data_IF_692701105742
#
_entry.id   IF_692701105742
#
_cell.length_a   1.000
_cell.length_b   1.000
_cell.length_c   1.000
_cell.angle_alpha   90.00
_cell.angle_beta   90.00
_cell.angle_gamma   90.00
#
_symmetry.space_group_name_H-M   'P 1'
#
loop_
_entity.id
_entity.type
_entity.pdbx_description
1 polymer ?
#
# COMPACT_ATOMS: atom_id res chain seq x y z
N UNK A 1 -31.27 35.21 31.10
CA UNK A 1 -31.72 34.21 32.67
C UNK A 1 -30.83 35.14 33.80
N UNK A 2 -31.42 35.88 34.55
CA UNK A 2 -30.25 36.42 35.39
C UNK A 2 -30.66 35.57 36.90
N UNK A 3 -29.45 35.11 36.57
CA UNK A 3 -28.62 33.79 37.61
C UNK A 3 -27.13 33.90 38.03
N UNK A 4 -26.79 33.50 38.94
CA UNK A 4 -25.19 33.45 39.69
C UNK A 4 -25.11 31.88 39.37
N UNK A 5 -23.76 31.67 38.74
CA UNK A 5 -23.69 30.05 38.59
C UNK A 5 -21.93 29.92 38.96
N UNK A 6 -22.19 28.48 39.49
CA UNK A 6 -20.75 28.32 39.63
C UNK A 6 -20.42 26.43 38.50
N UNK A 7 -19.33 26.58 38.30
CA UNK A 7 -19.05 25.42 37.25
C UNK A 7 -18.85 24.50 38.40
N UNK A 8 -18.79 22.93 38.24
CA UNK A 8 -18.10 21.67 38.65
C UNK A 8 -17.65 21.10 37.35
N UNK A 9 -15.99 20.95 37.57
CA UNK A 9 -16.03 20.10 36.67
C UNK A 9 -16.67 18.34 37.08
N UNK A 10 -16.33 17.51 35.94
CA UNK A 10 -16.52 16.64 35.65
C UNK A 10 -15.57 15.50 34.73
N UNK A 11 -15.95 14.33 35.00
CA UNK A 11 -14.65 13.40 34.02
C UNK A 11 -15.31 12.71 33.04
N UNK A 12 -16.76 12.93 33.10
CA UNK A 12 -17.11 12.05 31.96
C UNK A 12 -18.95 12.47 32.12
N UNK A 13 -19.87 11.79 30.90
CA UNK A 13 -21.24 11.97 30.84
C UNK A 13 -21.86 10.94 31.54
N UNK A 14 -21.44 10.20 32.36
CA UNK A 14 -22.01 9.50 33.23
C UNK A 14 -22.03 7.71 33.07
N UNK A 15 -22.06 7.07 33.87
CA UNK A 15 -22.33 5.16 33.18
C UNK A 15 -23.07 4.66 34.68
N UNK A 16 -23.76 3.81 34.22
CA UNK A 16 -24.77 3.49 35.11
C UNK A 16 -23.39 2.03 35.81
N UNK A 17 -23.30 1.80 36.55
CA UNK A 17 -22.95 0.74 37.61
C UNK A 17 -23.31 -0.28 37.87
N UNK A 18 -23.05 -1.55 37.97
CA UNK A 18 -23.82 -2.95 38.33
C UNK A 18 -24.80 -2.77 39.67
N UNK A 19 -23.88 -2.02 40.46
CA UNK A 19 -24.79 -1.89 41.61
C UNK A 19 -25.87 -0.49 41.67
N UNK A 20 -26.43 -0.26 40.45
CA UNK A 20 -27.29 0.71 40.10
C UNK A 20 -27.51 2.09 40.20
N UNK A 21 -25.99 2.56 40.50
CA UNK A 21 -25.42 4.13 41.12
C UNK A 21 -25.40 4.83 39.85
N UNK A 22 -25.40 5.52 39.37
CA UNK A 22 -24.91 6.80 38.33
C UNK A 22 -23.71 7.62 38.97
N UNK A 23 -22.67 7.73 37.62
CA UNK A 23 -21.63 8.74 37.68
C UNK A 23 -21.76 9.72 37.03
N UNK A 24 -20.64 10.81 37.39
CA UNK A 24 -20.37 11.93 36.41
C UNK A 24 -21.62 12.73 36.51
N UNK A 25 -22.22 13.33 35.33
CA UNK A 25 -23.11 14.69 34.77
C UNK A 25 -24.43 13.54 35.59
N UNK A 26 -24.84 12.19 35.57
CA UNK A 26 -26.26 11.62 35.51
C UNK A 26 -26.09 11.82 36.76
N UNK A 27 -25.06 11.04 37.71
CA UNK A 27 -25.01 11.17 38.81
C UNK A 27 -24.66 12.33 39.62
N UNK A 28 -24.41 13.40 39.40
CA UNK A 28 -23.99 15.29 40.20
C UNK A 28 -26.10 15.09 40.09
N UNK A 29 -26.22 15.19 38.87
CA UNK A 29 -27.92 15.66 39.03
C UNK A 29 -28.77 14.85 39.73
N UNK A 30 -28.68 13.54 39.79
CA UNK A 30 -29.22 12.81 40.77
C UNK A 30 -29.26 12.78 42.29
N UNK A 31 -28.30 13.05 42.61
CA UNK A 31 -27.85 13.41 43.80
C UNK A 31 -27.16 14.82 44.51
N UNK A 32 -28.01 15.43 43.51
CA UNK A 32 -27.89 16.90 44.35
C UNK A 32 -26.82 17.38 44.17
N UNK A 33 -25.68 17.25 43.75
CA UNK A 33 -24.57 17.86 43.67
C UNK A 33 -24.16 19.50 42.42
N UNK A 34 -25.45 18.60 41.50
CA UNK A 34 -25.44 20.03 40.43
C UNK A 34 -26.91 20.44 39.94
N UNK A 35 -27.18 21.44 39.39
CA UNK A 35 -28.39 21.72 39.26
C UNK A 35 -28.65 21.45 37.61
N UNK A 36 -27.90 21.87 36.78
CA UNK A 36 -27.90 21.48 35.32
C UNK A 36 -26.73 20.82 35.03
N UNK A 37 -26.59 19.89 34.08
CA UNK A 37 -25.54 18.78 33.76
C UNK A 37 -25.09 19.52 32.10
N UNK A 38 -24.07 20.39 31.95
CA UNK A 38 -23.63 20.37 30.31
C UNK A 38 -23.25 19.53 29.84
N UNK A 39 -24.33 19.58 28.47
CA UNK A 39 -23.57 18.63 27.68
C UNK A 39 -23.68 16.83 27.80
N UNK A 40 -24.87 16.22 27.44
CA UNK A 40 -25.14 15.00 27.37
C UNK A 40 -25.57 14.83 25.88
N UNK A 41 -24.78 13.90 25.79
CA UNK A 41 -25.52 13.02 23.73
C UNK A 41 -26.60 12.56 24.80
N UNK A 42 -28.23 12.46 23.64
CA UNK A 42 -28.65 11.56 24.15
C UNK A 42 -28.83 10.57 23.70
N UNK A 43 -29.22 9.53 24.93
CA UNK A 43 -28.86 8.36 25.52
C UNK A 43 -30.19 7.61 26.39
N UNK A 44 -31.16 6.84 25.52
CA UNK A 44 -32.10 5.75 25.86
C UNK A 44 -32.24 5.55 27.53
N UNK A 45 -31.13 4.85 27.78
CA UNK A 45 -30.80 4.59 29.32
C UNK A 45 -30.92 5.70 30.47
N UNK A 46 -30.99 7.03 29.73
CA UNK A 46 -30.38 8.13 31.11
C UNK A 46 -32.07 8.71 31.21
N UNK A 47 -32.96 8.77 30.14
CA UNK A 47 -34.63 9.80 30.15
C UNK A 47 -35.14 9.02 31.24
N UNK A 48 -35.13 7.81 31.46
CA UNK A 48 -35.86 7.21 32.76
C UNK A 48 -35.14 8.14 34.29
N UNK A 49 -34.03 8.70 34.22
CA UNK A 49 -33.69 9.23 35.66
C UNK A 49 -33.72 10.67 35.45
N UNK A 50 -33.04 11.60 34.60
CA UNK A 50 -33.24 12.92 33.65
C UNK A 50 -33.94 13.18 32.89
N UNK A 51 -34.00 14.64 32.71
CA UNK A 51 -34.82 15.55 31.80
C UNK A 51 -34.17 16.13 30.92
N UNK A 52 -33.82 15.79 29.55
CA UNK A 52 -32.98 16.61 28.88
C UNK A 52 -34.17 17.55 27.96
N UNK A 53 -32.76 18.55 28.21
CA UNK A 53 -33.74 19.90 27.37
C UNK A 53 -33.54 19.72 26.02
N UNK A 54 -34.11 20.65 25.76
CA UNK A 54 -34.31 20.87 23.62
C UNK A 54 -32.67 20.87 22.95
N UNK A 55 -32.36 19.87 21.84
CA UNK A 55 -31.31 20.01 21.71
C UNK A 55 -30.76 21.51 21.17
N UNK A 56 -29.43 21.46 21.38
CA UNK A 56 -28.63 22.66 20.83
C UNK A 56 -27.46 22.66 20.11
N UNK A 57 -27.23 21.18 20.02
CA UNK A 57 -25.86 20.74 18.85
C UNK A 57 -26.57 19.42 18.41
N UNK A 58 -26.40 18.81 17.36
CA UNK A 58 -26.34 17.28 16.40
C UNK A 58 -24.75 17.16 15.68
N UNK A 59 -24.32 16.01 16.52
CA UNK A 59 -23.45 15.34 16.38
C UNK A 59 -23.17 13.91 15.79
N UNK A 60 -22.94 13.30 14.44
CA UNK A 60 -22.97 12.08 13.96
C UNK A 60 -21.90 11.42 14.87
N UNK A 61 -21.82 9.99 14.95
CA UNK A 61 -20.60 8.76 15.39
C UNK A 61 -20.04 9.31 13.73
N UNK A 62 -18.84 9.47 14.28
CA UNK A 62 -18.02 9.19 13.01
C UNK A 62 -16.72 8.58 13.41
N UNK A 63 -15.63 8.46 12.32
CA UNK A 63 -14.42 7.60 12.48
C UNK A 63 -13.64 8.68 12.03
N UNK A 64 -12.18 8.75 12.64
CA UNK A 64 -11.29 8.69 12.10
C UNK A 64 -9.76 7.99 11.42
N UNK A 65 -9.32 8.02 10.77
CA UNK A 65 -8.45 7.32 10.06
C UNK A 65 -7.10 8.43 9.53
N UNK A 66 -5.95 7.60 9.99
CA UNK A 66 -4.57 8.55 9.22
C UNK A 66 -4.99 8.65 7.73
N UNK A 67 -4.05 9.78 7.35
CA UNK A 67 -4.18 9.79 5.87
C UNK A 67 -3.25 8.59 4.97
N UNK A 68 -4.34 8.06 4.15
CA UNK A 68 -3.66 6.68 3.97
C UNK A 68 -2.26 7.20 3.07
N UNK A 69 -1.45 6.62 2.79
CA UNK A 69 0.27 6.47 2.45
C UNK A 69 0.17 5.43 0.61
N UNK A 70 0.73 6.68 0.30
CA UNK A 70 0.93 5.67 -1.12
C UNK A 70 1.83 4.43 -0.69
N UNK A 71 1.40 3.14 -1.49
CA UNK A 71 1.87 1.85 -1.45
C UNK A 71 3.33 1.90 -2.36
N UNK A 72 3.80 1.87 -1.23
CA UNK A 72 5.74 1.72 -1.85
C UNK A 72 5.77 -0.17 -1.87
N UNK A 73 5.35 -0.37 -3.62
CA UNK A 73 6.07 -1.76 -3.67
C UNK A 73 7.10 -1.75 -5.06
N UNK A 74 8.12 -2.34 -4.68
CA UNK A 74 9.56 -2.75 -5.17
C UNK A 74 8.65 -3.09 -7.02
N UNK A 75 7.66 -4.06 -6.54
CA UNK A 75 6.55 -4.27 -8.10
C UNK A 75 5.78 -3.10 -9.11
N UNK A 76 6.22 -2.03 -8.16
CA UNK A 76 5.26 -0.96 -9.60
C UNK A 76 5.74 -0.62 -10.49
N UNK A 77 6.76 -1.65 -10.81
CA UNK A 77 7.72 -1.06 -12.18
C UNK A 77 6.80 -1.72 -12.89
N UNK A 78 5.93 -2.79 -12.49
CA UNK A 78 4.98 -3.57 -13.47
C UNK A 78 3.30 -3.06 -13.64
N UNK A 79 3.14 -1.91 -13.32
CA UNK A 79 1.52 -1.90 -12.80
C UNK A 79 1.06 -0.65 -14.02
N UNK A 80 2.39 -0.46 -14.50
CA UNK A 80 1.54 0.53 -16.14
C UNK A 80 1.21 -0.55 -17.00
N UNK A 81 1.40 -2.05 -17.08
CA UNK A 81 0.67 -2.56 -17.87
C UNK A 81 0.09 -3.64 -17.35
N UNK A 82 -1.14 -3.96 -17.83
CA UNK A 82 -1.99 -5.21 -17.07
C UNK A 82 -1.64 -6.47 -17.20
N UNK A 83 -1.22 -7.71 -16.51
CA UNK A 83 -0.77 -8.99 -16.96
C UNK A 83 -1.04 -9.47 -18.09
N UNK A 84 -2.49 -9.20 -19.05
CA UNK A 84 -2.30 -9.66 -19.93
C UNK A 84 -2.10 -9.16 -21.48
N UNK A 85 -1.85 -8.01 -21.01
CA UNK A 85 -0.71 -6.65 -22.03
C UNK A 85 0.81 -7.10 -21.78
N UNK A 86 1.34 -7.88 -21.10
CA UNK A 86 2.82 -8.60 -20.69
C UNK A 86 2.55 -9.34 -21.62
N UNK A 87 1.56 -10.55 -21.21
CA UNK A 87 1.44 -11.63 -22.53
C UNK A 87 1.35 -11.05 -23.90
N UNK A 88 0.79 -10.33 -24.41
CA UNK A 88 0.44 -10.13 -25.53
C UNK A 88 1.54 -9.27 -25.76
N UNK A 89 2.48 -8.46 -24.96
CA UNK A 89 3.48 -8.31 -25.85
C UNK A 89 4.53 -9.42 -26.03
N UNK A 90 5.08 -10.72 -25.13
CA UNK A 90 5.82 -11.64 -25.53
C UNK A 90 5.41 -12.70 -26.75
N UNK A 91 4.13 -12.52 -26.97
CA UNK A 91 3.72 -12.94 -27.89
C UNK A 91 3.89 -12.35 -29.07
N UNK A 92 3.86 -10.78 -29.16
CA UNK A 92 4.19 -9.96 -30.22
C UNK A 92 5.57 -10.26 -30.51
N UNK A 93 6.41 -10.87 -29.81
CA UNK A 93 7.99 -10.47 -30.08
C UNK A 93 8.22 -11.69 -30.32
N UNK A 94 7.73 -13.03 -29.87
CA UNK A 94 8.21 -14.55 -30.78
C UNK A 94 7.50 -14.79 -32.13
N UNK A 95 6.13 -13.45 -32.64
CA UNK A 95 5.48 -13.35 -33.83
C UNK A 95 6.92 -12.62 -34.46
N UNK A 96 7.38 -11.75 -34.18
CA UNK A 96 8.70 -11.18 -34.70
C UNK A 96 9.59 -11.51 -34.72
N UNK A 97 9.83 -12.54 -34.10
CA UNK A 97 11.13 -13.06 -34.25
C UNK A 97 10.86 -14.67 -35.39
N UNK A 98 9.91 -14.35 -35.50
CA UNK A 98 9.40 -15.81 -36.39
C UNK A 98 9.21 -15.28 -37.87
N UNK A 99 8.23 -14.18 -37.63
CA UNK A 99 8.21 -13.63 -39.30
C UNK A 99 9.66 -13.12 -40.17
N UNK A 100 10.63 -12.53 -38.64
CA UNK A 100 11.87 -12.41 -39.73
C UNK A 100 12.79 -13.45 -39.55
N UNK A 101 12.43 -14.86 -39.34
CA UNK A 101 13.35 -16.01 -39.31
C UNK A 101 12.98 -16.49 -40.64
N UNK A 102 11.72 -16.40 -40.69
CA UNK A 102 11.28 -17.35 -42.31
C UNK A 102 11.57 -16.11 -43.23
N UNK A 103 11.30 -14.30 -43.04
CA UNK A 103 11.63 -14.16 -44.57
C UNK A 103 13.37 -13.95 -44.58
N UNK A 104 14.19 -14.48 -43.77
CA UNK A 104 15.73 -14.47 -43.90
C UNK A 104 15.73 -15.83 -44.15
N UNK A 105 15.43 -16.65 -44.23
CA UNK A 105 15.04 -18.47 -45.01
C UNK A 105 14.63 -18.05 -46.44
N UNK A 106 13.83 -17.42 -46.56
CA UNK A 106 13.39 -17.27 -48.19
C UNK A 106 14.62 -16.21 -48.77
N UNK A 107 14.58 -14.80 -48.11
CA UNK A 107 15.83 -14.50 -48.91
C UNK A 107 17.34 -15.06 -49.09
N UNK A 108 17.26 -15.81 -47.77
CA UNK A 108 18.59 -16.69 -47.83
C UNK A 108 18.77 -17.68 -49.26
N UNK A 109 17.00 -18.19 -49.77
CA UNK A 109 16.88 -19.14 -50.50
C UNK A 109 17.16 -18.47 -52.14
N UNK A 110 16.47 -17.06 -51.69
CA UNK A 110 15.67 -16.05 -53.36
C UNK A 110 16.83 -15.50 -54.13
N UNK A 111 17.74 -14.61 -52.97
CA UNK A 111 18.71 -14.16 -53.10
C UNK A 111 20.73 -14.09 -53.15
N UNK A 112 20.56 -15.61 -52.48
CA UNK A 112 21.91 -15.72 -51.92
C UNK A 112 22.66 -15.05 -50.87
N UNK A 113 22.13 -14.37 -50.10
CA UNK A 113 21.91 -13.38 -48.72
C UNK A 113 22.34 -14.26 -47.76
N UNK A 114 23.56 -14.19 -47.02
CA UNK A 114 23.97 -15.06 -45.99
C UNK A 114 22.75 -14.97 -44.59
N UNK A 115 21.84 -15.43 -44.40
CA UNK A 115 21.05 -15.48 -43.26
C UNK A 115 21.91 -15.30 -41.95
N UNK A 116 21.42 -14.60 -40.85
CA UNK A 116 21.69 -14.66 -39.62
C UNK A 116 21.22 -15.53 -38.83
N UNK A 117 22.17 -15.98 -37.44
CA UNK A 117 21.96 -17.25 -37.05
C UNK A 117 20.58 -16.29 -36.15
N UNK A 118 19.82 -17.67 -35.78
CA UNK A 118 18.68 -17.44 -35.01
C UNK A 118 18.85 -16.46 -33.29
N UNK A 119 19.68 -16.98 -33.24
CA UNK A 119 20.36 -16.01 -31.82
C UNK A 119 20.70 -14.77 -32.16
N UNK A 120 21.20 -14.15 -33.13
CA UNK A 120 21.65 -13.02 -33.72
C UNK A 120 20.05 -12.38 -33.81
N UNK A 121 19.22 -13.19 -34.44
CA UNK A 121 17.66 -12.40 -34.79
C UNK A 121 16.82 -12.36 -33.61
N UNK A 122 17.16 -13.26 -32.13
CA UNK A 122 17.05 -12.94 -30.84
C UNK A 122 17.44 -11.54 -30.12
N UNK A 123 18.84 -11.77 -30.75
CA UNK A 123 19.29 -10.39 -30.21
C UNK A 123 18.79 -9.02 -30.89
N UNK A 124 18.90 -8.95 -31.72
CA UNK A 124 18.53 -7.60 -32.60
C UNK A 124 16.93 -7.53 -32.26
N UNK A 125 16.36 -8.33 -32.22
CA UNK A 125 15.21 -7.77 -31.09
C UNK A 125 14.86 -7.25 -29.70
N UNK A 126 16.01 -7.73 -28.81
CA UNK A 126 16.03 -7.53 -27.50
C UNK A 126 16.47 -5.65 -27.37
N UNK A 127 18.22 -5.95 -28.73
CA UNK A 127 18.54 -4.67 -28.76
C UNK A 127 17.10 -3.73 -28.83
N UNK A 128 16.28 -3.90 -29.95
CA UNK A 128 15.54 -2.61 -30.28
C UNK A 128 14.17 -2.54 -29.23
N UNK A 129 13.96 -3.80 -28.70
CA UNK A 129 13.39 -3.37 -27.44
C UNK A 129 13.94 -2.28 -26.74
N UNK A 130 15.19 -2.21 -26.41
CA UNK A 130 15.74 -1.65 -25.43
C UNK A 130 16.07 -0.22 -26.06
N UNK A 131 15.80 0.19 -26.77
CA UNK A 131 16.09 1.27 -27.86
C UNK A 131 17.70 1.34 -27.91
N UNK A 132 17.95 0.21 -28.03
CA UNK A 132 19.57 0.60 -29.10
C UNK A 132 20.05 0.51 -30.38
N UNK A 133 21.13 0.67 -30.92
CA UNK A 133 21.37 0.61 -32.09
C UNK A 133 21.39 -1.14 -32.69
N UNK A 134 20.80 -1.21 -33.67
CA UNK A 134 20.80 -2.73 -34.39
C UNK A 134 21.03 -2.44 -35.67
N UNK A 135 21.60 -3.34 -36.06
CA UNK A 135 22.57 -3.62 -37.81
C UNK A 135 21.25 -3.34 -38.98
N UNK A 136 21.86 -2.42 -39.45
CA UNK A 136 20.75 -2.11 -40.65
C UNK A 136 20.65 -3.44 -41.41
N UNK A 137 18.88 -3.24 -42.06
CA UNK A 137 18.56 -4.51 -43.01
C UNK A 137 18.98 -3.96 -44.38
N UNK A 138 19.33 -5.52 -44.98
CA UNK A 138 20.24 -5.70 -46.15
C UNK A 138 18.92 -5.22 -47.14
N UNK A 139 17.95 -6.29 -47.34
CA UNK A 139 16.88 -6.22 -48.13
C UNK A 139 15.73 -5.72 -48.12
N UNK A 140 14.82 -5.28 -48.91
CA UNK A 140 13.48 -4.49 -48.78
C UNK A 140 12.59 -5.14 -47.94
N UNK A 141 12.12 -5.98 -48.32
CA UNK A 141 11.46 -7.43 -47.00
C UNK A 141 11.78 -6.84 -45.57
N UNK A 142 12.38 -6.81 -45.31
CA UNK A 142 13.23 -7.09 -43.91
C UNK A 142 13.24 -5.42 -43.23
N UNK A 143 13.03 -4.56 -44.73
CA UNK A 143 12.93 -3.37 -44.17
C UNK A 143 11.62 -2.90 -43.61
N UNK A 144 10.55 -2.89 -44.22
CA UNK A 144 9.04 -3.27 -43.75
C UNK A 144 8.37 -3.80 -42.77
N UNK A 145 9.34 -4.54 -42.19
CA UNK A 145 9.42 -5.20 -40.81
C UNK A 145 9.34 -5.15 -40.01
N UNK A 146 11.24 -4.20 -40.27
CA UNK A 146 11.66 -3.52 -38.98
C UNK A 146 10.81 -2.28 -38.79
N UNK A 147 10.60 -1.49 -39.82
CA UNK A 147 9.83 -0.23 -39.66
C UNK A 147 8.50 -0.33 -38.82
N UNK A 148 7.41 -1.57 -39.28
CA UNK A 148 6.21 -1.57 -38.41
C UNK A 148 6.70 -2.06 -36.92
N UNK A 149 7.49 -2.68 -36.99
CA UNK A 149 8.08 -2.99 -35.42
C UNK A 149 8.89 -2.22 -34.87
N UNK A 150 9.53 -0.85 -35.27
CA UNK A 150 9.87 0.27 -34.44
C UNK A 150 8.28 0.82 -34.55
N UNK A 151 7.45 1.39 -35.35
CA UNK A 151 6.58 2.39 -34.48
C UNK A 151 5.88 1.38 -33.55
N UNK A 152 5.59 -0.50 -33.71
CA UNK A 152 4.88 -0.42 -32.88
C UNK A 152 5.78 -0.61 -31.01
N UNK A 153 7.22 -0.59 -31.33
CA UNK A 153 7.97 -0.35 -30.27
C UNK A 153 8.17 1.14 -29.73
N UNK A 154 7.68 1.97 -30.70
CA UNK A 154 7.56 3.61 -30.36
C UNK A 154 6.58 3.37 -29.40
N UNK A 155 5.46 3.07 -30.01
CA UNK A 155 4.16 3.87 -29.29
C UNK A 155 4.01 2.95 -28.26
N UNK A 156 4.48 1.46 -28.28
CA UNK A 156 4.48 1.07 -26.65
C UNK A 156 5.14 1.50 -25.52
N UNK A 157 6.54 1.93 -25.82
CA UNK A 157 7.26 3.08 -24.65
C UNK A 157 6.51 4.24 -24.65
N UNK A 158 5.99 4.65 -25.41
CA UNK A 158 5.69 6.26 -25.10
C UNK A 158 4.24 5.87 -24.02
N UNK A 159 3.24 4.74 -24.54
CA UNK A 159 2.25 4.03 -23.68
C UNK A 159 3.08 3.78 -22.24
N UNK A 160 3.98 3.39 -22.20
CA UNK A 160 4.06 2.38 -21.01
C UNK A 160 5.04 3.46 -20.33
N UNK A 161 5.95 4.46 -20.91
CA UNK A 161 6.43 6.21 -20.07
C UNK A 161 5.07 6.75 -19.38
N UNK A 162 4.09 6.65 -20.71
CA UNK A 162 2.79 7.82 -19.94
C UNK A 162 2.13 7.44 -19.01
N UNK A 163 1.67 6.10 -18.57
CA UNK A 163 1.13 5.15 -17.41
C UNK A 163 1.89 5.42 -16.52
N UNK A 164 2.77 4.91 -16.52
CA UNK A 164 4.48 5.42 -15.31
C UNK A 164 3.95 6.36 -15.11
N UNK A 165 4.42 7.78 -15.65
CA UNK A 165 4.19 9.02 -15.27
C UNK A 165 2.98 9.03 -14.41
N UNK A 166 1.65 8.62 -14.65
CA UNK A 166 0.49 8.76 -14.04
C UNK A 166 0.60 8.22 -12.80
N UNK A 167 0.93 7.38 -12.83
CA UNK A 167 1.67 6.28 -11.09
C UNK A 167 2.06 7.03 -10.36
N UNK A 168 3.18 8.00 -10.89
CA UNK A 168 4.17 8.64 -9.89
C UNK A 168 3.47 10.53 -9.87
N UNK A 169 2.39 10.71 -10.56
CA UNK A 169 1.54 11.86 -9.90
C UNK A 169 0.34 11.61 -9.18
N UNK A 170 -0.15 9.93 -9.33
CA UNK A 170 -1.16 9.58 -8.79
C UNK A 170 -1.10 8.29 -8.28
N UNK A 171 -0.17 8.11 -7.01
CA UNK A 171 0.08 6.56 -6.52
C UNK A 171 -0.88 6.46 -5.91
N UNK A 172 -1.31 5.09 -5.74
CA UNK A 172 -1.77 3.87 -5.62
C UNK A 172 -2.02 3.88 -4.25
N UNK A 173 -3.25 4.40 -3.52
CA UNK A 173 -3.65 4.84 -1.68
C UNK A 173 -3.36 3.41 -1.14
N UNK A 174 -2.74 3.46 0.42
CA UNK A 174 -3.24 1.99 1.11
C UNK A 174 -4.76 2.34 0.93
N UNK A 175 -5.76 1.09 0.92
CA UNK A 175 -6.60 1.31 1.67
C UNK A 175 -7.84 1.60 3.02
N UNK A 176 -8.56 2.78 2.91
CA UNK A 176 -8.92 3.25 3.77
C UNK A 176 -10.50 3.32 3.89
N UNK A 177 -11.08 2.70 5.33
CA UNK A 177 -12.64 2.23 5.27
C UNK A 177 -13.14 3.79 4.70
N UNK A 178 -14.29 3.71 3.65
CA UNK A 178 -15.05 4.61 3.89
C UNK A 178 -16.28 4.96 4.60
N UNK A 179 -16.90 3.43 5.19
CA UNK A 179 -17.33 3.73 6.28
C UNK A 179 -17.61 2.55 7.46
N UNK A 180 -18.95 2.06 8.09
CA UNK A 180 -19.00 1.63 9.33
C UNK A 180 -18.56 -0.12 8.78
N UNK A 181 -19.19 -0.19 7.35
CA UNK A 181 -19.44 -1.88 6.50
C UNK A 181 -18.38 -2.14 6.51
N UNK A 182 -16.95 -1.45 5.71
CA UNK A 182 -15.36 -1.55 5.58
C UNK A 182 -14.83 -2.01 6.58
N UNK A 183 -14.96 -1.08 8.08
CA UNK A 183 -14.55 -1.59 9.15
C UNK A 183 -14.55 -3.29 9.62
N UNK A 184 -16.17 -3.48 9.28
CA UNK A 184 -16.53 -4.50 9.57
C UNK A 184 -16.14 -5.51 9.12
N UNK A 185 -15.52 -5.81 7.78
CA UNK A 185 -15.31 -6.77 7.02
C UNK A 185 -13.80 -6.59 6.88
N UNK A 186 -13.18 -5.58 6.64
CA UNK A 186 -11.43 -5.48 7.33
C UNK A 186 -11.37 -6.03 7.87
N UNK A 187 -10.05 -5.79 8.38
CA UNK A 187 -8.77 -6.08 9.66
C UNK A 187 -9.06 -5.03 10.60
N UNK A 188 -9.53 -3.70 10.42
CA UNK A 188 -9.06 -2.61 10.84
C UNK A 188 -9.41 -2.94 12.44
N UNK A 189 -8.67 -2.23 13.62
CA UNK A 189 -9.07 -2.11 14.72
C UNK A 189 -9.50 -0.90 15.05
N UNK A 190 -10.70 -0.94 15.78
CA UNK A 190 -11.09 0.35 16.40
C UNK A 190 -11.11 0.53 18.03
N UNK A 191 -10.79 1.74 18.05
CA UNK A 191 -11.01 2.33 19.34
C UNK A 191 -12.56 3.67 19.87
N UNK A 192 -12.91 2.92 20.92
CA UNK A 192 -13.69 4.02 21.77
C UNK A 192 -13.28 4.25 22.81
N UNK A 193 -13.55 5.59 23.57
CA UNK A 193 -13.99 6.21 24.14
C UNK A 193 -13.95 5.41 25.35
N UNK A 194 -13.36 4.93 26.69
CA UNK A 194 -13.96 4.00 27.90
C UNK A 194 -15.18 4.66 28.66
N UNK A 195 -16.12 4.09 29.05
CA UNK A 195 -17.59 4.29 29.54
C UNK A 195 -18.05 5.56 28.97
N UNK A 196 -18.18 5.96 28.07
CA UNK A 196 -18.70 6.97 27.01
C UNK A 196 -20.16 6.14 26.59
N UNK A 197 -21.03 7.39 26.45
CA UNK A 197 -22.40 7.06 25.69
C UNK A 197 -22.42 6.23 24.39
N UNK A 198 -21.10 6.34 24.08
CA UNK A 198 -20.81 5.61 22.37
C UNK A 198 -20.66 3.77 22.11
N UNK A 199 -19.88 3.85 23.77
CA UNK A 199 -19.15 2.42 23.92
C UNK A 199 -20.96 1.62 24.29
N UNK A 200 -21.97 2.50 24.96
CA UNK A 200 -22.76 1.86 25.73
C UNK A 200 -24.21 1.64 24.53
N UNK A 201 -23.55 2.30 23.01
CA UNK A 201 -24.17 2.01 21.96
C UNK A 201 -24.06 1.04 20.98
N UNK A 202 -22.49 1.24 21.21
CA UNK A 202 -22.14 -0.61 20.04
C UNK A 202 -22.27 -1.22 20.85
N UNK A 203 -22.17 -1.49 22.32
CA UNK A 203 -22.32 -3.31 23.20
C UNK A 203 -23.80 -3.11 23.12
N UNK A 204 -24.84 -2.40 22.77
CA UNK A 204 -26.29 -2.75 22.91
C UNK A 204 -26.62 -3.28 21.21
N UNK A 205 -26.41 -2.75 20.45
CA UNK A 205 -26.12 -3.02 18.99
C UNK A 205 -26.77 -4.66 18.75
N UNK A 206 -27.39 -5.09 17.91
CA UNK A 206 -26.88 -6.66 17.55
C UNK A 206 -25.94 -7.22 16.77
N UNK A 207 -25.65 -8.43 17.60
CA UNK A 207 -24.54 -8.97 17.29
C UNK A 207 -24.18 -9.64 15.99
N UNK A 208 -25.39 -9.20 15.02
CA UNK A 208 -25.35 -10.07 13.45
C UNK A 208 -25.22 -8.36 12.76
N UNK A 209 -25.57 -7.51 13.15
CA UNK A 209 -25.63 -6.08 12.35
C UNK A 209 -24.22 -5.93 12.21
N UNK A 210 -23.92 -4.67 11.18
CA UNK A 210 -22.66 -4.32 10.85
C UNK A 210 -21.65 -3.48 12.32
N UNK A 211 -22.64 -2.98 13.26
CA UNK A 211 -22.21 -2.77 14.51
C UNK A 211 -21.71 -3.15 15.38
N UNK A 212 -22.27 -4.16 15.31
CA UNK A 212 -22.12 -5.25 16.42
C UNK A 212 -20.83 -6.33 16.00
N UNK A 213 -20.39 -6.44 14.87
CA UNK A 213 -19.04 -6.71 14.13
C UNK A 213 -17.81 -5.72 14.63
N UNK A 214 -18.71 -4.63 14.44
CA UNK A 214 -17.34 -3.33 14.69
C UNK A 214 -17.22 -3.12 16.29
N UNK A 215 -18.19 -3.80 17.28
CA UNK A 215 -18.13 -3.57 18.54
C UNK A 215 -16.89 -4.94 18.83
N UNK A 216 -17.06 -6.25 18.32
CA UNK A 216 -16.06 -7.12 18.79
C UNK A 216 -14.65 -6.99 18.11
N UNK A 217 -14.35 -5.76 17.61
CA UNK A 217 -13.28 -5.15 17.07
C UNK A 217 -12.96 -4.08 17.99
N UNK A 218 -13.92 -3.69 18.63
CA UNK A 218 -13.57 -1.88 19.84
C UNK A 218 -12.36 -2.63 20.84
N UNK A 219 -11.74 -1.39 20.93
CA UNK A 219 -11.20 -1.77 22.00
C UNK A 219 -11.17 -0.63 22.86
N UNK A 220 -11.68 -0.26 24.32
CA UNK A 220 -11.62 1.02 25.07
C UNK A 220 -10.18 1.35 25.72
N UNK A 221 -10.34 3.15 25.42
CA UNK A 221 -9.00 3.84 25.56
C UNK A 221 -9.53 4.72 25.76
N UNK A 222 -8.74 6.17 26.45
CA UNK A 222 -8.72 7.08 26.43
C UNK A 222 -8.80 8.08 25.14
N UNK A 223 -9.60 9.06 25.23
CA UNK A 223 -9.50 9.72 24.12
C UNK A 223 -8.22 10.45 23.29
N UNK A 224 -7.46 10.62 24.09
CA UNK A 224 -6.03 11.36 23.83
C UNK A 224 -4.99 9.77 23.28
N UNK A 225 -5.33 8.66 23.72
CA UNK A 225 -4.66 7.59 23.34
C UNK A 225 -5.26 6.75 21.93
N UNK A 226 -6.44 6.64 21.86
CA UNK A 226 -7.49 6.61 20.85
C UNK A 226 -6.94 7.63 19.31
N UNK A 227 -6.35 8.89 19.37
CA UNK A 227 -6.05 9.70 18.48
C UNK A 227 -4.90 9.34 18.20
N UNK A 228 -3.74 9.23 19.33
CA UNK A 228 -2.23 9.36 19.24
C UNK A 228 -2.26 7.82 18.53
N UNK A 229 -2.75 6.48 18.67
CA UNK A 229 -2.81 5.45 17.89
C UNK A 229 -3.42 5.73 16.39
N UNK A 230 -4.06 6.12 16.02
CA UNK A 230 -4.50 6.78 14.87
C UNK A 230 -3.62 7.22 14.00
N UNK A 231 -2.60 8.04 14.73
CA UNK A 231 -1.59 8.79 14.19
C UNK A 231 -0.20 7.75 13.72
N UNK A 232 -0.43 6.88 15.07
CA UNK A 232 0.76 5.74 15.03
C UNK A 232 0.54 4.83 13.79
N UNK A 233 -0.69 4.51 13.82
CA UNK A 233 -1.01 3.12 12.79
C UNK A 233 -1.94 3.52 11.58
N UNK A 234 -1.81 2.77 10.63
CA UNK A 234 -2.53 2.98 9.53
C UNK A 234 -3.92 1.97 9.23
N UNK A 235 -3.88 1.32 10.05
CA UNK A 235 -4.83 0.33 10.25
C UNK A 235 -5.65 0.19 11.63
N UNK A 236 -5.85 1.81 12.45
CA UNK A 236 -6.26 1.59 13.19
C UNK A 236 -7.25 2.92 13.28
N UNK A 237 -8.67 2.83 13.66
CA UNK A 237 -9.72 3.54 13.31
C UNK A 237 -9.99 4.37 14.92
N UNK A 238 -10.08 5.38 14.98
CA UNK A 238 -11.06 6.21 16.23
C UNK A 238 -12.23 6.56 16.13
N UNK A 239 -13.14 5.96 16.82
CA UNK A 239 -14.48 6.49 16.52
C UNK A 239 -14.79 7.11 17.70
N UNK A 240 -15.82 8.19 17.25
CA UNK A 240 -16.11 9.19 18.38
C UNK A 240 -17.09 10.33 17.45
N UNK A 241 -17.38 11.36 18.36
CA UNK A 241 -18.71 12.21 17.79
C UNK A 241 -18.00 13.60 16.61
N UNK A 242 -18.24 13.72 15.72
CA UNK A 242 -18.08 14.46 14.71
C UNK A 242 -17.48 15.77 14.97
N UNK A 243 -18.26 16.24 16.23
CA UNK A 243 -17.65 17.69 16.64
C UNK A 243 -16.29 17.16 17.69
N UNK A 244 -16.29 16.40 18.45
CA UNK A 244 -15.31 15.85 19.32
C UNK A 244 -14.08 15.99 18.21
N UNK A 245 -14.18 14.80 17.00
CA UNK A 245 -13.12 14.58 15.83
C UNK A 245 -12.59 15.81 15.28
N UNK A 246 -13.72 16.42 15.12
CA UNK A 246 -13.18 18.00 14.31
C UNK A 246 -12.61 18.71 15.18
N UNK A 247 -13.06 18.81 16.22
CA UNK A 247 -12.36 19.68 17.54
C UNK A 247 -10.89 19.29 17.51
N UNK A 248 -10.70 17.68 17.83
CA UNK A 248 -9.43 16.96 17.89
C UNK A 248 -8.23 17.26 16.80
N UNK A 249 -8.90 17.27 15.59
CA UNK A 249 -8.17 16.83 14.29
C UNK A 249 -7.58 18.51 14.29
N UNK A 250 -8.48 19.55 14.62
CA UNK A 250 -8.00 21.18 14.05
C UNK A 250 -7.16 21.67 14.99
N UNK A 251 -7.53 21.52 16.46
CA UNK A 251 -6.79 22.31 17.58
C UNK A 251 -5.34 21.34 17.48
N UNK A 252 -5.67 19.88 17.59
CA UNK A 252 -4.78 19.16 18.73
C UNK A 252 -3.64 17.87 17.19
N UNK A 253 -4.08 17.95 16.56
CA UNK A 253 -3.47 17.25 15.56
C UNK A 253 -3.11 18.17 13.76
N UNK A 254 -3.74 19.32 14.28
CA UNK A 254 -3.80 20.83 12.97
C UNK A 254 -2.52 21.89 12.87
N UNK A 255 -1.95 22.18 11.89
CA UNK A 255 -1.16 22.82 11.95
C UNK A 255 -1.85 24.40 12.07
N UNK A 256 -1.37 25.48 11.83
CA UNK A 256 -1.85 26.78 12.04
C UNK A 256 -2.87 26.93 11.04
N UNK A 257 -2.64 26.14 9.51
CA UNK A 257 -3.72 26.72 8.51
C UNK A 257 -4.59 25.46 8.72
N UNK A 258 -4.87 24.81 9.49
CA UNK A 258 -6.45 23.70 9.58
C UNK A 258 -5.81 22.13 8.56
N UNK A 259 -4.38 21.92 8.29
CA UNK A 259 -4.32 20.96 7.69
C UNK A 259 -4.05 19.81 8.75
N UNK A 260 -3.88 18.33 8.33
CA UNK A 260 -3.61 17.10 9.69
C UNK A 260 -3.68 16.27 8.65
N UNK A 261 -3.08 15.28 9.56
CA UNK A 261 -2.31 14.12 9.13
C UNK A 261 -3.79 13.42 9.22
N UNK A 262 -4.62 13.47 10.23
CA UNK A 262 -5.78 12.54 10.29
C UNK A 262 -7.19 12.82 9.25
N UNK A 263 -7.55 12.36 8.76
CA UNK A 263 -9.41 12.32 7.91
C UNK A 263 -9.99 11.59 8.55
N UNK A 264 -11.09 12.33 8.68
CA UNK A 264 -12.80 11.97 9.18
C UNK A 264 -12.90 11.13 7.57
N UNK A 265 -13.81 10.12 8.11
CA UNK A 265 -14.46 9.37 7.12
C UNK A 265 -16.13 9.94 6.31
N UNK A 266 -15.80 10.16 5.10
CA UNK A 266 -17.65 10.28 4.16
C UNK A 266 -18.70 10.08 5.21
N UNK A 267 -18.57 9.01 5.48
CA UNK A 267 -20.08 8.11 5.69
C UNK A 267 -19.87 8.23 7.47
N UNK A 268 -20.46 9.59 7.79
CA UNK A 268 -21.07 9.29 8.84
C UNK A 268 -22.47 8.70 9.44
N UNK A 269 -22.02 7.91 10.29
CA UNK A 269 -23.32 7.43 11.42
C UNK A 269 -24.58 7.52 11.71
N UNK A 270 -25.19 7.41 12.60
CA UNK A 270 -25.96 7.65 13.54
C UNK A 270 -25.93 9.19 14.34
N UNK A 271 -27.13 10.40 13.94
CA UNK A 271 -26.98 11.85 14.13
C UNK A 271 -27.61 11.36 15.89
N UNK A 272 -26.55 12.07 16.80
CA UNK A 272 -27.54 12.25 18.24
C UNK A 272 -27.60 13.71 18.24
N UNK A 273 -28.26 14.01 19.14
CA UNK A 273 -28.68 14.94 19.67
C UNK A 273 -28.07 15.46 21.09
N UNK A 274 -27.07 16.70 21.33
CA UNK A 274 -26.81 16.73 22.51
C UNK A 274 -27.43 18.29 23.19
N UNK A 275 -27.52 17.90 24.02
CA UNK A 275 -28.54 18.88 25.02
C UNK A 275 -28.03 18.61 26.54
N UNK A 276 -28.57 20.04 26.85
CA UNK A 276 -28.20 20.32 28.54
C UNK A 276 -29.13 19.30 29.07
N UNK A 277 -28.69 18.84 30.58
CA UNK A 277 -29.67 17.76 31.24
C UNK A 277 -30.20 18.74 32.71
N UNK A 278 -31.21 18.31 33.02
CA UNK A 278 -31.25 18.92 34.43
C UNK A 278 -32.16 17.83 35.00
N UNK A 279 -32.08 17.77 36.70
CA UNK A 279 -33.08 16.56 37.22
C UNK A 279 -34.39 16.51 36.96
N UNK A 280 -35.20 15.33 36.89
CA UNK A 280 -35.85 15.19 36.89
C UNK A 280 -37.54 15.83 37.27
N UNK A 281 -38.13 16.72 36.65
CA UNK A 281 -39.03 17.37 37.06
C UNK A 281 -39.15 18.80 37.69
N UNK A 282 -37.51 19.22 37.23
CA UNK A 282 -36.96 20.54 37.05
C UNK A 282 -37.67 21.49 37.18
N UNK A 283 -37.47 22.95 37.59
CA UNK A 283 -38.62 23.60 37.06
C UNK A 283 -37.31 24.42 36.47
N UNK A 284 -36.17 24.55 36.47
CA UNK A 284 -35.26 24.91 35.17
C UNK A 284 -35.34 24.65 34.31
N UNK A 285 -36.15 23.54 33.47
CA UNK A 285 -36.37 22.56 32.08
C UNK A 285 -36.81 23.30 31.13
N UNK A 286 -38.12 24.02 31.77
CA UNK A 286 -38.81 25.07 30.08
C UNK A 286 -37.95 26.56 30.53
N UNK A 287 -37.18 26.99 31.10
CA UNK A 287 -36.37 28.02 30.82
C UNK A 287 -34.97 27.66 30.00
N UNK A 288 -34.66 27.07 30.81
CA UNK A 288 -33.56 26.48 29.92
C UNK A 288 -33.37 25.36 28.11
N UNK A 289 -34.53 24.84 28.29
CA UNK A 289 -35.08 24.30 26.68
C UNK A 289 -35.31 25.86 25.97
N UNK A 290 -36.29 26.18 26.39
CA UNK A 290 -36.32 27.86 25.69
C UNK A 290 -34.89 28.36 25.24
N UNK A 291 -34.18 28.98 26.03
CA UNK A 291 -32.75 29.39 25.45
C UNK A 291 -32.19 28.52 24.78
N UNK A 292 -31.65 26.83 25.44
CA UNK A 292 -31.10 25.83 24.15
C UNK A 292 -31.68 26.10 22.38
N UNK A 293 -32.89 26.19 22.38
CA UNK A 293 -33.86 26.20 20.83
C UNK A 293 -33.86 27.11 20.40
N UNK A 294 -33.58 28.58 21.34
CA UNK A 294 -33.21 29.79 20.52
C UNK A 294 -31.74 29.84 20.30
N UNK A 295 -30.99 29.18 21.00
CA UNK A 295 -29.20 29.42 20.64
C UNK A 295 -29.43 28.88 19.35
N UNK A 296 -29.74 27.59 18.95
CA UNK A 296 -29.41 26.66 18.47
C UNK A 296 -30.64 27.11 17.05
N UNK A 297 -31.59 27.85 17.06
CA UNK A 297 -32.42 28.73 15.85
C UNK A 297 -31.67 29.26 15.20
N UNK A 298 -31.28 30.58 16.07
CA UNK A 298 -29.76 31.59 15.77
C UNK A 298 -28.63 31.52 15.17
N UNK A 299 -28.52 29.77 14.91
CA UNK A 299 -26.77 29.53 14.55
C UNK A 299 -25.98 29.96 15.80
N UNK A 300 -26.21 30.19 16.94
CA UNK A 300 -25.34 31.08 17.63
C UNK A 300 -24.18 29.87 18.26
N UNK A 301 -24.58 28.44 18.63
CA UNK A 301 -24.27 27.15 19.00
C UNK A 301 -23.02 26.80 17.77
N UNK A 302 -23.24 27.01 16.67
CA UNK A 302 -22.67 26.95 15.12
C UNK A 302 -21.56 28.08 14.83
N UNK A 303 -21.58 29.09 15.71
CA UNK A 303 -20.85 30.12 15.31
C UNK A 303 -19.67 30.29 16.48
N UNK A 304 -20.27 29.63 17.92
CA UNK A 304 -19.41 29.82 19.05
C UNK A 304 -18.73 28.39 18.47
N UNK A 305 -18.97 27.42 18.38
CA UNK A 305 -18.48 26.05 17.67
C UNK A 305 -16.64 26.74 16.77
N UNK A 306 -16.95 26.95 15.63
CA UNK A 306 -16.43 27.85 14.74
C UNK A 306 -15.32 28.70 15.69
N UNK A 307 -16.11 29.52 16.18
CA UNK A 307 -14.88 30.85 16.83
C UNK A 307 -13.94 30.16 18.35
N UNK A 308 -14.61 28.98 18.58
CA UNK A 308 -13.76 28.20 19.59
C UNK A 308 -12.61 27.42 19.16
N UNK A 309 -12.35 27.01 17.92
CA UNK A 309 -11.79 26.24 17.37
C UNK A 309 -10.62 27.19 16.77
N UNK A 310 -11.22 28.23 16.26
CA UNK A 310 -9.82 28.81 15.54
C UNK A 310 -9.30 29.54 16.74
N UNK A 311 -9.59 30.19 17.98
CA UNK A 311 -8.90 30.66 19.11
C UNK A 311 -7.87 29.83 19.60
N UNK A 312 -8.93 28.35 19.89
CA UNK A 312 -7.99 27.52 20.39
C UNK A 312 -6.65 27.07 19.39
N UNK A 313 -7.01 26.71 18.39
CA UNK A 313 -5.69 26.72 17.11
C UNK A 313 -5.14 27.42 17.26
N UNK A 314 -5.56 28.68 17.22
CA UNK A 314 -4.79 30.00 16.98
C UNK A 314 -3.58 29.98 18.41
N UNK A 315 -4.12 30.03 19.63
CA UNK A 315 -3.15 30.04 20.48
C UNK A 315 -2.40 28.90 21.05
N UNK A 316 -2.52 27.82 20.51
CA UNK A 316 -1.85 26.64 20.85
C UNK A 316 -0.62 26.56 19.60
N UNK A 317 -0.79 26.88 18.39
CA UNK A 317 -0.02 27.69 17.51
C UNK A 317 0.92 28.64 17.88
N UNK A 318 0.66 29.53 18.40
CA UNK A 318 1.70 30.69 18.88
C UNK A 318 2.40 30.25 19.90
N UNK A 319 1.85 28.98 21.37
CA UNK A 319 2.27 28.57 22.31
C UNK A 319 3.58 27.66 21.43
N UNK A 320 3.36 26.83 20.57
CA UNK A 320 4.07 25.80 19.30
C UNK A 320 5.71 27.18 18.95
N UNK A 321 4.81 27.86 18.59
CA UNK A 321 5.86 29.01 18.31
C UNK A 321 7.11 29.00 19.28
N UNK A 322 6.36 29.74 19.95
CA UNK A 322 7.32 30.39 21.30
C UNK A 322 7.73 29.13 21.89
N UNK A 323 7.69 28.40 21.92
CA UNK A 323 8.79 27.57 22.75
C UNK A 323 9.46 26.45 21.64
N UNK A 324 9.71 27.15 20.11
CA UNK A 324 10.36 26.34 19.37
C UNK A 324 9.95 25.14 18.82
N UNK A 325 8.61 24.43 19.40
CA UNK A 325 8.51 22.90 19.41
C UNK A 325 8.33 22.98 17.96
N UNK A 326 8.63 21.96 17.62
CA UNK A 326 8.37 21.46 15.50
C UNK A 326 6.46 20.87 15.94
N UNK A 327 5.92 21.30 14.98
CA UNK A 327 5.11 21.18 14.65
C UNK A 327 5.09 19.48 14.04
N UNK A 328 3.97 18.60 14.51
CA UNK A 328 3.70 17.07 13.44
C UNK A 328 3.95 17.76 11.82
N UNK A 329 5.05 16.63 11.23
CA UNK A 329 5.10 16.78 9.92
C UNK A 329 3.60 16.52 9.29
N UNK A 330 3.15 17.59 9.07
CA UNK A 330 1.96 17.09 8.43
C UNK A 330 2.18 17.39 6.58
N UNK A 331 1.94 16.02 6.07
CA UNK A 331 1.80 15.81 4.72
C UNK A 331 1.28 16.97 4.26
N UNK A 332 2.54 17.87 3.00
CA UNK A 332 1.83 18.42 2.36
C UNK A 332 1.31 18.10 1.11
N UNK A 333 0.17 18.43 0.11
CA UNK A 333 -0.12 17.82 -0.82
C UNK A 333 0.40 18.39 -2.10
N UNK A 334 2.08 18.92 -1.94
CA UNK A 334 3.05 18.77 -2.87
C UNK A 334 3.22 17.59 -3.41
N UNK A 335 3.74 17.34 -4.48
CA UNK A 335 3.83 15.93 -5.27
C UNK A 335 5.38 15.81 -4.34
N UNK A 336 5.62 14.47 -3.33
CA UNK A 336 6.71 14.17 -2.95
C UNK A 336 7.40 14.00 -3.59
N UNK A 337 9.36 14.43 -3.69
CA UNK A 337 10.37 13.87 -4.99
C UNK A 337 10.47 12.27 -4.36
N UNK A 338 10.42 11.92 -5.77
CA UNK A 338 10.55 10.30 -5.96
C UNK A 338 11.82 10.22 -4.95
N UNK A 339 11.70 9.57 -4.09
CA UNK A 339 12.46 8.65 -2.86
C UNK A 339 13.18 7.53 -3.81
N UNK A 340 13.88 7.08 -2.68
CA UNK A 340 14.71 6.17 -2.74
C UNK A 340 14.47 4.70 -3.10
N UNK A 341 12.88 4.69 -1.90
CA UNK A 341 12.51 3.68 -1.59
C UNK A 341 11.13 3.19 -3.07
N UNK A 342 11.55 4.60 -3.72
CA UNK A 342 10.27 4.10 -5.18
C UNK A 342 11.36 3.40 -6.73
N UNK A 343 12.52 3.31 -6.15
CA UNK A 343 13.57 2.70 -7.08
C UNK A 343 14.39 1.27 -6.60
N UNK A 344 13.53 1.13 -5.52
CA UNK A 344 14.26 -0.24 -4.91
C UNK A 344 13.59 -1.52 -5.94
N UNK A 345 12.75 -1.57 -6.43
CA UNK A 345 12.36 -2.39 -7.44
C UNK A 345 13.69 -2.90 -8.70
N UNK A 346 13.77 -1.48 -9.48
CA UNK A 346 14.78 -1.64 -10.45
C UNK A 346 16.18 -1.67 -9.81
N UNK A 347 16.41 -1.41 -9.14
CA UNK A 347 17.82 -1.77 -8.49
C UNK A 347 17.56 -3.16 -8.02
N UNK A 348 16.77 -3.54 -7.69
CA UNK A 348 16.79 -5.64 -7.30
C UNK A 348 16.49 -6.27 -8.90
N UNK A 349 16.08 -5.25 -9.98
CA UNK A 349 15.90 -6.04 -11.23
C UNK A 349 17.74 -6.17 -11.88
N UNK A 350 17.70 -5.09 -11.54
CA UNK A 350 19.33 -4.87 -11.84
C UNK A 350 20.37 -6.24 -11.87
N UNK A 351 20.91 -5.99 -10.16
CA UNK A 351 21.76 -7.05 -9.10
C UNK A 351 21.01 -8.44 -9.68
N UNK A 352 19.42 -8.80 -9.54
CA UNK A 352 18.96 -10.02 -10.00
C UNK A 352 19.42 -10.55 -11.56
N UNK A 353 19.60 -9.55 -12.54
CA UNK A 353 19.85 -9.64 -14.23
C UNK A 353 21.47 -9.45 -14.14
N UNK A 354 22.54 -9.08 -12.88
CA UNK A 354 23.96 -9.16 -12.91
C UNK A 354 24.22 -10.54 -12.65
N UNK A 355 23.44 -10.98 -11.63
CA UNK A 355 23.51 -12.46 -10.82
C UNK A 355 23.26 -13.57 -12.03
N UNK A 356 22.59 -13.61 -12.49
CA UNK A 356 21.83 -14.40 -13.41
C UNK A 356 23.20 -14.40 -14.91
N UNK A 357 23.64 -13.03 -14.94
CA UNK A 357 24.57 -13.15 -15.94
C UNK A 357 25.98 -14.08 -15.12
N UNK A 358 26.46 -13.54 -14.58
CA UNK A 358 27.45 -14.06 -14.29
C UNK A 358 27.33 -15.68 -14.03
N UNK A 359 26.50 -16.09 -13.49
CA UNK A 359 25.94 -17.81 -13.16
C UNK A 359 26.25 -18.23 -14.90
N UNK A 360 25.61 -17.30 -15.60
CA UNK A 360 25.27 -18.02 -17.56
C UNK A 360 27.03 -17.91 -17.63
N UNK A 361 27.55 -17.25 -17.60
CA UNK A 361 29.16 -17.13 -17.64
C UNK A 361 29.31 -18.25 -17.04
N UNK A 362 29.50 -18.54 -15.46
CA UNK A 362 30.49 -19.37 -15.25
C UNK A 362 30.18 -20.70 -15.75
N UNK A 363 28.91 -20.93 -15.75
CA UNK A 363 28.27 -22.15 -16.50
C UNK A 363 28.95 -22.62 -17.81
N UNK A 364 29.05 -21.74 -18.62
CA UNK A 364 29.66 -21.47 -19.93
C UNK A 364 31.04 -21.33 -19.78
N UNK A 365 31.92 -21.35 -19.11
CA UNK A 365 33.13 -21.33 -18.52
C UNK A 365 33.42 -22.28 -18.25
N UNK A 366 32.39 -23.42 -17.62
CA UNK A 366 32.75 -25.03 -16.75
C UNK A 366 32.64 -25.72 -17.69
N UNK A 367 31.48 -25.53 -18.71
CA UNK A 367 30.87 -26.54 -19.93
C UNK A 367 32.08 -26.28 -21.20
N UNK A 368 32.56 -24.93 -21.15
CA UNK A 368 34.00 -25.10 -22.55
C UNK A 368 34.87 -25.67 -22.15
N UNK A 369 35.51 -25.65 -20.62
CA UNK A 369 36.17 -26.36 -20.42
C UNK A 369 36.09 -28.10 -19.99
N UNK A 370 35.13 -28.42 -19.59
CA UNK A 370 34.67 -30.04 -19.84
C UNK A 370 34.57 -30.41 -21.14
N UNK A 371 34.18 -29.35 -22.15
CA UNK A 371 34.27 -29.72 -23.68
C UNK A 371 35.39 -29.82 -24.18
N UNK A 372 36.36 -29.21 -23.41
CA UNK A 372 37.98 -29.05 -23.83
C UNK A 372 38.63 -30.40 -23.18
N UNK A 373 38.10 -30.40 -21.90
CA UNK A 373 38.75 -31.62 -21.58
C UNK A 373 38.32 -33.47 -22.19
N UNK A 374 37.26 -33.37 -22.52
CA UNK A 374 36.61 -34.23 -23.32
C UNK A 374 37.29 -34.70 -24.34
N UNK A 375 37.79 -33.58 -25.07
CA UNK A 375 37.85 -33.58 -26.69
C UNK A 375 39.79 -34.12 -26.64
N UNK A 376 40.15 -33.27 -25.22
CA UNK A 376 41.35 -33.86 -25.36
C UNK A 376 42.17 -35.33 -24.78
N UNK A 377 41.06 -36.00 -23.32
CA UNK A 377 41.03 -37.54 -23.41
C UNK A 377 40.60 -38.12 -24.43
N UNK A 378 39.94 -38.00 -25.64
CA UNK A 378 39.37 -38.38 -26.80
C UNK A 378 40.64 -38.94 -27.86
N UNK A 379 41.03 -37.74 -27.30
CA UNK A 379 42.64 -37.79 -28.37
C UNK A 379 43.65 -38.50 -27.81
N UNK A 380 43.83 -38.29 -26.80
CA UNK A 380 44.69 -38.95 -26.24
C UNK A 380 44.48 -40.76 -26.05
N UNK A 381 43.51 -41.21 -26.13
CA UNK A 381 43.16 -42.39 -25.84
C UNK A 381 43.00 -43.12 -27.49
N UNK A 382 42.46 -41.90 -28.26
CA UNK A 382 42.30 -42.64 -29.86
C UNK A 382 44.44 -42.96 -29.98
N UNK A 383 45.09 -41.58 -29.78
CA UNK A 383 46.56 -41.81 -30.27
C UNK A 383 47.86 -42.89 -29.05
N UNK A 384 46.89 -43.49 -28.33
CA UNK A 384 47.46 -44.69 -27.52
C UNK A 384 46.38 -45.96 -27.89
N UNK A 385 45.45 -45.84 -28.59
CA UNK A 385 44.94 -47.16 -29.37
C UNK A 385 45.53 -47.04 -30.48
N UNK A 386 45.89 -46.12 -31.09
CA UNK A 386 46.71 -45.97 -32.83
C UNK A 386 48.53 -46.56 -32.29
N UNK A 387 49.05 -46.12 -31.58
CA UNK A 387 50.26 -46.46 -30.57
C UNK A 387 50.52 -48.59 -30.31
N UNK A 388 48.79 -48.56 -29.78
CA UNK A 388 49.34 -50.16 -29.31
C UNK A 388 48.98 -50.44 -30.77
N UNK A 389 48.29 -50.41 -31.26
CA UNK A 389 48.10 -51.03 -33.02
C UNK A 389 48.96 -51.22 -33.74
N UNK A 390 49.70 -50.32 -33.79
CA UNK A 390 51.48 -49.88 -34.33
C UNK A 390 52.48 -51.21 -33.85
N UNK A 391 52.91 -50.87 -32.49
CA UNK A 391 53.01 -51.71 -31.59
C UNK A 391 52.97 -52.96 -31.76
N UNK A 392 51.88 -53.66 -32.09
CA UNK A 392 51.43 -54.94 -32.55
C UNK A 392 52.23 -55.18 -33.85
N UNK A 393 52.08 -54.71 -34.92
CA UNK A 393 52.29 -54.42 -35.85
C UNK A 393 53.51 -55.08 -36.35
N UNK A 394 54.40 -54.27 -34.96
CA UNK A 394 55.49 -54.48 -35.58
C UNK A 394 55.81 -55.82 -34.74
N UNK A 395 55.71 -55.88 -33.53
CA UNK A 395 55.89 -57.41 -32.87
C UNK A 395 55.52 -58.42 -33.96
N UNK A 396 54.13 -58.31 -34.50
CA UNK A 396 54.23 -59.15 -35.81
C UNK A 396 54.82 -59.45 -36.83
N UNK A 397 55.39 -58.55 -37.57
CA UNK A 397 56.28 -58.16 -38.54
C UNK A 397 57.87 -58.72 -37.83
N UNK A 398 58.25 -58.79 -36.66
CA UNK A 398 59.58 -59.01 -35.92
C UNK A 398 58.99 -60.72 -35.49
N UNK A 399 58.14 -60.72 -35.61
CA UNK A 399 57.89 -62.40 -35.31
C UNK A 399 57.62 -63.26 -36.85
N UNK A 400 57.17 -62.95 -37.48
CA UNK A 400 57.68 -63.75 -38.95
C UNK A 400 58.15 -63.63 -39.22
N UNK A 401 59.43 -62.50 -38.76
CA UNK A 401 60.96 -62.45 -39.22
C UNK A 401 61.99 -63.62 -38.68
N UNK A 402 61.52 -63.48 -37.19
CA UNK A 402 62.26 -64.93 -36.39
C UNK A 402 61.96 -66.31 -37.02
N UNK A 403 60.68 -66.31 -37.00
CA UNK A 403 60.17 -67.62 -37.79
C UNK A 403 61.45 -68.10 -39.11
N UNK A 404 61.14 -66.70 -39.50
CA UNK A 404 61.65 -67.11 -41.44
C UNK A 404 63.53 -67.48 -40.97
N UNK A 405 63.74 -66.91 -40.06
CA UNK A 405 65.38 -66.69 -39.37
C UNK A 405 65.11 -68.20 -38.86
N UNK A 406 64.39 -68.82 -38.27
CA UNK A 406 65.09 -69.83 -37.47
C UNK A 406 64.33 -71.55 -38.31
N UNK A 407 63.94 -71.40 -38.79
CA UNK A 407 63.76 -72.73 -40.61
C UNK A 407 64.86 -72.99 -41.26
N UNK A 408 66.28 -72.36 -41.07
CA UNK A 408 66.85 -72.35 -42.24
C UNK A 408 68.28 -73.95 -41.69
N UNK A 409 68.16 -74.89 -41.22
CA UNK A 409 69.13 -75.52 -40.77
C UNK A 409 68.50 -77.19 -40.98
N UNK A 410 68.73 -77.66 -42.06
CA UNK A 410 68.79 -79.00 -42.80
C UNK A 410 69.91 -79.96 -42.30
N UNK A 411 69.60 -81.28 -42.28
CA UNK A 411 71.01 -82.10 -41.65
C UNK A 411 71.86 -82.45 -42.28
N UNK A 412 73.15 -82.95 -42.35
CA UNK A 412 74.01 -84.03 -42.77
C UNK A 412 74.69 -84.52 -41.43
#
# INVERSE_FOLDING_TARGET
MNFSYKLIPSTGGGKLLENGTWTEHVGNLLYGKADIASMNIFALNRLPYIDMTSPFEFSSINFCYSVPKPILNWKSIFWPFETSTWIMFLVSISATISVLTVIQIFDAKAYGVKSWSSVFTIWVCVSSILQQNVTKPKTWDIRWVFTAWFLFLVILTQAFSSNLFGFFVSPPLEFVPGGFQDIADTDFRAGVTFGGALYQFFKNAKEDSTLGKVYRKLTTTKAEVCYGNVFLSSTYVCISLEADLTFTRLVKYGDGHGRSNIVMSPSAGLDLPASMSVKKRSILYSSVSRVSSSCFENGLTIFWRHRTIEEQRTRRFEEERANNIKTHDIRDDSAEPLSRKNLVGCMTLYLAGSLISCFAWIFEMMESKARKFCVWFSTTTWYHFVEQVYIIKISAVRATKVQLLKGGELPR
#
